data_IF_260061521337
#
_entry.id   IF_260061521337
#
_cell.length_a   1.000
_cell.length_b   1.000
_cell.length_c   1.000
_cell.angle_alpha   90.00
_cell.angle_beta   90.00
_cell.angle_gamma   90.00
#
_symmetry.space_group_name_H-M   'P 1'
#
loop_
_entity.id
_entity.type
_entity.pdbx_description
1 polymer ?
#
# COMPACT_ATOMS: atom_id res chain seq x y z
N UNK A 1 17.21 7.19 -5.54
CA UNK A 1 17.52 5.44 -4.82
C UNK A 1 15.44 5.78 -4.47
N UNK A 2 15.55 3.96 -5.08
CA UNK A 2 14.50 3.86 -5.41
C UNK A 2 14.06 3.22 -3.58
N UNK A 3 12.75 2.93 -3.57
CA UNK A 3 11.92 2.70 -2.98
C UNK A 3 12.15 0.76 -3.13
N UNK A 4 12.86 0.16 -2.94
CA UNK A 4 13.49 -1.42 -3.15
C UNK A 4 12.37 -2.21 -2.46
N UNK A 5 11.88 -3.10 -2.61
CA UNK A 5 10.63 -3.98 -2.28
C UNK A 5 11.65 -4.98 -1.49
N UNK A 6 13.27 -5.02 -1.09
CA UNK A 6 13.94 -5.54 -0.21
C UNK A 6 13.62 -5.63 1.09
N UNK A 7 13.17 -4.38 1.83
CA UNK A 7 12.89 -4.11 3.15
C UNK A 7 11.28 -4.74 3.44
N UNK A 8 10.22 -4.70 2.40
CA UNK A 8 9.46 -5.34 2.50
C UNK A 8 9.58 -7.09 2.53
N UNK A 9 10.32 -7.26 1.66
CA UNK A 9 10.77 -8.55 1.85
C UNK A 9 11.43 -9.21 3.10
N UNK A 10 12.32 -8.57 3.57
CA UNK A 10 12.95 -9.06 4.71
C UNK A 10 11.63 -8.67 5.82
N UNK A 11 11.08 -7.92 6.13
CA UNK A 11 10.32 -7.91 6.96
C UNK A 11 9.38 -9.25 6.39
N UNK A 12 8.52 -9.46 5.91
CA UNK A 12 7.76 -10.51 6.16
C UNK A 12 8.85 -12.39 6.31
N UNK A 13 9.92 -11.80 5.46
CA UNK A 13 11.38 -13.40 5.90
C UNK A 13 11.20 -13.40 7.79
N UNK A 14 11.65 -12.33 8.09
CA UNK A 14 11.62 -11.95 9.53
C UNK A 14 10.06 -12.29 10.52
N UNK A 15 9.42 -12.36 10.17
CA UNK A 15 8.23 -12.63 10.72
C UNK A 15 8.03 -14.37 10.18
N UNK A 16 8.04 -14.41 8.82
CA UNK A 16 7.41 -15.98 8.96
C UNK A 16 8.91 -16.96 8.71
N UNK A 17 9.75 -16.65 8.72
CA UNK A 17 11.16 -17.49 8.62
C UNK A 17 10.93 -17.75 6.89
N UNK A 18 11.03 -18.71 6.97
CA UNK A 18 11.39 -19.97 5.26
C UNK A 18 10.02 -20.47 5.45
N UNK A 19 9.01 -19.79 5.44
CA UNK A 19 7.71 -20.72 5.43
C UNK A 19 7.14 -19.96 4.26
N UNK A 20 6.84 -20.32 3.22
CA UNK A 20 6.99 -19.81 2.15
C UNK A 20 5.36 -19.28 1.87
N UNK A 21 4.84 -20.51 2.06
CA UNK A 21 3.15 -20.53 2.36
C UNK A 21 2.60 -19.79 3.81
N UNK A 22 3.30 -19.19 4.08
CA UNK A 22 3.07 -18.18 5.48
C UNK A 22 3.62 -16.91 4.45
N UNK A 23 4.56 -16.56 3.92
CA UNK A 23 4.82 -15.69 3.42
C UNK A 23 4.38 -14.97 2.20
N UNK A 24 3.98 -16.17 1.16
CA UNK A 24 2.34 -15.83 0.50
C UNK A 24 1.08 -15.48 1.04
N UNK A 25 0.64 -15.81 1.93
CA UNK A 25 -0.21 -15.40 2.96
C UNK A 25 0.08 -14.06 3.12
N UNK A 26 1.07 -13.91 3.64
CA UNK A 26 1.43 -11.92 4.38
C UNK A 26 1.38 -11.30 3.28
N UNK A 27 1.65 -11.60 1.87
CA UNK A 27 1.51 -10.75 0.80
C UNK A 27 0.43 -10.52 0.16
N UNK A 28 -0.53 -11.90 0.11
CA UNK A 28 -1.46 -11.91 -0.63
C UNK A 28 -2.72 -11.01 0.52
N UNK A 29 -2.25 -10.88 1.95
CA UNK A 29 -3.11 -10.35 2.82
C UNK A 29 -2.67 -8.75 2.53
N UNK A 30 -1.84 -8.19 2.78
CA UNK A 30 -1.12 -7.09 2.39
C UNK A 30 -2.16 -6.38 1.35
N UNK A 31 -2.28 -7.14 0.19
CA UNK A 31 -2.28 -6.76 -1.15
C UNK A 31 -3.53 -6.38 -1.27
N UNK A 32 -4.50 -7.36 -0.37
CA UNK A 32 -6.23 -7.11 -0.19
C UNK A 32 -6.45 -5.81 0.76
N UNK A 33 -5.32 -5.21 1.31
CA UNK A 33 -5.53 -4.41 2.70
C UNK A 33 -5.28 -2.83 1.68
N UNK A 34 -4.25 -2.95 0.83
CA UNK A 34 -4.00 -1.74 0.33
C UNK A 34 -5.31 -2.19 -1.00
N UNK A 35 -5.71 -2.78 -1.86
CA UNK A 35 -6.70 -2.55 -2.26
C UNK A 35 -8.21 -2.22 -2.43
N UNK A 36 -8.24 -2.57 -0.35
CA UNK A 36 -9.69 -2.16 0.07
C UNK A 36 -9.66 -0.50 0.42
N UNK A 37 -8.10 0.04 0.09
CA UNK A 37 -7.72 1.50 1.16
C UNK A 37 -8.01 2.50 0.24
N UNK A 38 -7.39 1.64 -1.09
CA UNK A 38 -7.05 2.46 -2.35
C UNK A 38 -8.73 2.47 -2.96
N UNK A 39 -9.32 1.53 -2.95
CA UNK A 39 -11.19 1.84 -3.24
C UNK A 39 -11.38 2.95 -2.71
N UNK A 40 -11.09 3.19 -1.06
CA UNK A 40 -12.06 4.03 -0.46
C UNK A 40 -11.41 5.31 -1.15
N UNK A 41 -9.51 5.62 -1.03
CA UNK A 41 -9.45 6.61 -1.72
C UNK A 41 -9.79 7.50 -2.87
N UNK A 42 -10.04 6.60 -3.70
CA UNK A 42 -10.88 6.60 -5.40
C UNK A 42 -12.25 6.98 -4.96
N UNK A 43 -12.72 6.59 -3.71
CA UNK A 43 -14.16 7.06 -4.21
C UNK A 43 -14.89 7.92 -3.01
N UNK A 44 -13.25 8.10 -2.47
CA UNK A 44 -13.47 9.58 -1.38
C UNK A 44 -14.11 11.22 -2.25
N UNK A 45 -14.90 11.66 -1.31
CA UNK A 45 -15.43 12.93 -2.00
C UNK A 45 -15.01 14.38 -1.21
N UNK A 46 -14.70 14.08 0.34
CA UNK A 46 -14.27 15.15 0.90
C UNK A 46 -13.26 14.94 1.49
N UNK A 47 -12.07 15.77 2.02
CA UNK A 47 -11.29 16.15 2.57
C UNK A 47 -11.15 14.94 3.58
N UNK A 48 -11.83 14.86 4.75
CA UNK A 48 -11.77 13.68 5.37
C UNK A 48 -11.50 12.14 5.12
N UNK A 49 -12.50 11.83 4.41
CA UNK A 49 -12.97 10.03 3.66
C UNK A 49 -11.27 10.30 2.79
N UNK A 50 -10.96 11.40 2.39
CA UNK A 50 -9.37 11.28 1.92
C UNK A 50 -8.54 10.61 2.28
N UNK A 51 -8.24 11.93 3.38
CA UNK A 51 -7.06 11.98 4.13
C UNK A 51 -7.22 10.46 5.15
N UNK A 52 -8.36 10.66 5.26
CA UNK A 52 -8.52 8.53 6.62
C UNK A 52 -7.95 7.56 5.86
N UNK A 53 -8.00 7.38 4.61
CA UNK A 53 -7.67 6.05 3.28
C UNK A 53 -6.41 6.34 3.52
N UNK A 54 -5.80 7.88 3.30
CA UNK A 54 -4.30 7.69 3.18
C UNK A 54 -3.71 7.32 4.04
N UNK A 55 -3.94 8.08 5.10
CA UNK A 55 -3.60 7.90 6.43
C UNK A 55 -3.61 6.06 6.76
N UNK A 56 -4.07 5.60 6.34
CA UNK A 56 -4.12 3.84 6.61
C UNK A 56 -3.82 3.16 5.41
N UNK A 57 -3.42 4.17 4.60
CA UNK A 57 -2.85 3.31 3.38
C UNK A 57 -0.97 3.40 3.68
N UNK A 58 -0.61 4.98 4.58
CA UNK A 58 0.56 4.94 5.06
C UNK A 58 1.02 3.82 6.65
N UNK A 59 0.01 3.91 7.15
CA UNK A 59 0.09 3.02 8.29
C UNK A 59 0.65 1.45 7.71
N UNK A 60 -0.42 0.94 6.47
CA UNK A 60 -0.25 -0.20 6.21
C UNK A 60 1.47 -0.56 5.69
N UNK A 61 2.01 1.22 4.91
CA UNK A 61 3.67 0.68 4.47
C UNK A 61 4.10 1.00 5.34
N UNK A 62 4.13 1.26 6.38
CA UNK A 62 4.92 1.32 7.64
C UNK A 62 4.56 0.11 8.30
N UNK A 63 4.07 -0.30 8.80
CA UNK A 63 3.59 -1.74 9.47
C UNK A 63 4.65 -2.68 8.38
N UNK A 64 4.24 -2.90 6.87
CA UNK A 64 5.03 -3.41 6.26
C UNK A 64 6.61 -3.64 5.87
N UNK A 65 7.07 -2.33 6.37
CA UNK A 65 8.26 -1.61 5.62
C UNK A 65 8.18 -0.83 4.58
N UNK A 66 6.88 -0.95 4.07
CA UNK A 66 7.65 -0.56 2.63
C UNK A 66 7.41 1.26 2.51
N UNK A 67 8.68 1.57 2.46
CA UNK A 67 9.18 2.89 2.25
C UNK A 67 8.30 3.66 1.19
N UNK A 68 8.09 2.72 -0.18
CA UNK A 68 7.57 3.16 -1.41
C UNK A 68 6.02 3.44 -1.05
N UNK A 69 4.92 2.58 -0.50
CA UNK A 69 4.06 2.89 0.02
C UNK A 69 3.75 4.11 0.97
N UNK A 70 4.34 4.04 1.95
CA UNK A 70 4.49 5.48 2.84
C UNK A 70 4.83 6.80 2.62
N UNK A 71 5.32 6.46 0.97
CA UNK A 71 5.86 8.06 0.41
C UNK A 71 4.52 8.07 -0.33
N UNK A 72 4.02 7.61 -1.43
CA UNK A 72 2.22 7.15 -2.16
C UNK A 72 1.66 7.81 -1.03
N UNK A 73 1.44 7.83 0.00
CA UNK A 73 0.68 7.91 1.02
C UNK A 73 0.63 9.37 1.49
N UNK A 74 1.60 9.27 1.74
CA UNK A 74 2.40 11.72 2.11
C UNK A 74 1.92 11.89 0.92
N UNK A 75 2.15 11.56 -0.16
CA UNK A 75 2.09 12.18 -1.50
C UNK A 75 0.32 13.01 -1.91
N UNK A 76 -0.30 11.31 -1.18
CA UNK A 76 -1.60 11.40 -1.16
C UNK A 76 -2.60 12.47 -0.44
N UNK A 77 -1.65 12.70 1.20
CA UNK A 77 -1.68 13.38 2.13
C UNK A 77 -1.77 14.81 1.61
N UNK A 78 -0.67 15.31 0.74
CA UNK A 78 -0.48 16.55 0.33
C UNK A 78 -1.18 16.63 -0.71
N UNK A 79 -2.70 15.79 -0.85
CA UNK A 79 -3.11 16.40 -2.40
C UNK A 79 -4.42 16.65 -2.05
N UNK A 80 -5.56 16.45 -2.95
CA UNK A 80 -6.61 16.82 -2.65
C UNK A 80 -7.33 15.49 -3.01
N UNK A 81 -8.86 15.36 -2.74
CA UNK A 81 -9.61 14.18 -3.01
C UNK A 81 -9.52 13.69 -4.83
N UNK A 82 -9.41 12.92 -5.26
CA UNK A 82 -9.25 12.71 -6.19
C UNK A 82 -8.48 12.95 -7.57
N UNK A 83 -7.05 13.84 -7.07
CA UNK A 83 -5.98 13.90 -7.69
C UNK A 83 -5.57 12.40 -8.76
N UNK A 84 -5.33 12.44 -9.55
CA UNK A 84 -5.52 11.91 -10.59
C UNK A 84 -3.96 10.94 -10.51
N UNK A 85 -3.02 11.73 -10.39
CA UNK A 85 -1.47 11.74 -10.53
C UNK A 85 -1.45 10.31 -9.33
N UNK A 86 -2.05 10.83 -7.88
CA UNK A 86 -1.30 10.14 -6.94
C UNK A 86 -2.29 8.49 -6.82
N UNK A 87 -3.35 8.95 -7.48
CA UNK A 87 -4.30 7.52 -7.51
C UNK A 87 -3.69 6.61 -8.54
N UNK A 88 -3.17 6.68 -9.69
CA UNK A 88 -2.78 6.56 -10.77
C UNK A 88 -1.29 5.71 -10.20
N UNK A 89 -0.71 6.19 -9.27
CA UNK A 89 0.43 5.52 -9.27
C UNK A 89 0.39 4.03 -7.77
N UNK A 90 -0.86 4.70 -6.97
CA UNK A 90 -1.12 3.84 -6.07
C UNK A 90 -1.67 2.60 -6.63
N UNK A 91 -2.57 2.94 -7.50
CA UNK A 91 -2.58 1.68 -8.54
C UNK A 91 -1.96 0.97 -8.83
N UNK A 92 -0.65 1.08 -9.51
CA UNK A 92 0.30 0.92 -10.54
C UNK A 92 1.03 0.06 -9.24
N UNK A 93 1.43 1.09 -8.03
CA UNK A 93 2.02 0.32 -6.95
C UNK A 93 1.21 -1.21 -6.31
N UNK A 94 -0.29 -1.28 -6.47
CA UNK A 94 -0.76 -2.16 -5.67
C UNK A 94 -0.93 -3.34 -6.63
N UNK A 95 -1.08 -3.15 -8.02
CA UNK A 95 -1.17 -4.07 -9.05
C UNK A 95 0.30 -5.32 -8.68
N UNK A 96 1.34 -4.39 -8.50
CA UNK A 96 2.38 -5.55 -8.33
C UNK A 96 2.34 -6.71 -7.27
N UNK A 97 1.55 -6.33 -6.39
CA UNK A 97 1.41 -7.17 -4.85
C UNK A 97 -0.19 -7.94 -5.67
N UNK A 98 -0.77 -7.73 -6.54
CA UNK A 98 -1.87 -8.56 -6.73
C UNK A 98 -1.73 -10.08 -7.22
N UNK A 99 -2.55 -10.95 -6.40
CA UNK A 99 -2.58 -12.15 -7.33
C UNK A 99 -3.43 -12.12 -8.50
N UNK A 100 -3.42 -12.30 -9.30
CA UNK A 100 -3.97 -12.25 -10.40
C UNK A 100 -3.64 -13.60 -11.59
N UNK A 101 -4.85 -14.18 -11.38
CA UNK A 101 -5.06 -15.57 -12.24
C UNK A 101 -6.13 -15.31 -13.61
#
# INVERSE_FOLDING_TARGET
MAYANGDFELALASVAGSDSALIAELRSGFAHSVDGQLDLLRRARCDGNWKLAAERLKGLGASFHSGELVALANEALDGAPGDPAVLRKIGTFAERFSVRT
#
